data_IF_539873007848
#
_entry.id   IF_539873007848
#
_cell.length_a   1.000
_cell.length_b   1.000
_cell.length_c   1.000
_cell.angle_alpha   90.00
_cell.angle_beta   90.00
_cell.angle_gamma   90.00
#
_symmetry.space_group_name_H-M   'P 1'
#
loop_
_entity.id
_entity.type
_entity.pdbx_description
1 polymer ?
#
# COMPACT_ATOMS: atom_id res chain seq x y z
N UNK A 1 -18.77 -6.93 8.74
CA UNK A 1 -18.71 -5.94 8.15
C UNK A 1 -17.46 -5.43 8.42
N UNK A 2 -16.87 -5.15 6.89
CA UNK A 2 -15.48 -4.82 6.46
C UNK A 2 -14.83 -4.01 7.26
N UNK A 3 -13.30 -3.73 8.13
CA UNK A 3 -12.92 -2.62 8.70
C UNK A 3 -11.24 -2.52 8.10
N UNK A 4 -11.42 -1.45 7.79
CA UNK A 4 -10.20 -0.58 7.25
C UNK A 4 -9.06 0.06 8.68
N UNK A 5 -8.11 -0.76 8.67
CA UNK A 5 -7.28 -0.41 9.59
C UNK A 5 -6.44 0.54 9.18
N UNK A 6 -6.24 1.79 9.09
CA UNK A 6 -5.50 2.68 8.64
C UNK A 6 -5.00 4.04 9.59
N UNK A 7 -4.46 5.11 9.01
CA UNK A 7 -4.18 6.04 10.00
C UNK A 7 -4.77 7.13 10.19
N UNK A 8 -5.25 7.54 11.61
CA UNK A 8 -6.08 8.81 12.12
C UNK A 8 -5.00 9.58 12.35
N UNK A 9 -3.98 9.43 12.35
CA UNK A 9 -3.13 10.46 12.88
C UNK A 9 -1.72 9.71 12.25
N UNK A 10 -0.95 10.83 11.10
CA UNK A 10 0.72 10.57 10.72
C UNK A 10 1.21 11.60 10.65
N UNK A 11 2.85 11.58 10.73
CA UNK A 11 3.63 12.62 10.27
C UNK A 11 3.04 13.39 9.19
N UNK A 12 3.27 14.78 9.34
CA UNK A 12 3.43 15.37 8.38
C UNK A 12 3.29 15.56 6.93
N UNK A 13 5.13 14.87 6.95
CA UNK A 13 5.78 14.26 5.74
C UNK A 13 4.70 13.22 4.99
N UNK A 14 3.94 12.33 5.89
CA UNK A 14 3.61 11.21 5.05
C UNK A 14 2.01 10.88 4.87
N UNK A 15 1.64 12.69 5.21
CA UNK A 15 -0.32 12.80 5.39
C UNK A 15 -0.12 12.94 3.34
N UNK A 16 -0.89 12.34 2.90
CA UNK A 16 -1.45 12.04 1.89
C UNK A 16 -1.09 11.25 0.87
N UNK A 17 0.33 10.57 1.46
CA UNK A 17 1.09 9.39 0.89
C UNK A 17 1.00 7.71 1.25
N UNK A 18 0.14 7.56 2.17
CA UNK A 18 0.22 6.42 3.14
C UNK A 18 -0.49 5.24 1.73
N UNK A 19 -0.12 4.05 2.19
CA UNK A 19 -0.92 3.12 1.45
C UNK A 19 -2.32 2.78 1.97
N UNK A 20 -2.71 2.76 2.84
CA UNK A 20 -3.96 3.30 3.37
C UNK A 20 -4.92 3.70 1.85
N UNK A 21 -4.63 4.43 1.48
CA UNK A 21 -5.45 5.71 0.48
C UNK A 21 -5.56 4.16 -1.14
N UNK A 22 -4.78 3.81 -1.08
CA UNK A 22 -4.72 2.57 -1.92
C UNK A 22 -6.39 1.44 -1.44
N UNK A 23 -6.11 1.12 -0.53
CA UNK A 23 -7.66 0.75 -0.22
C UNK A 23 -8.90 1.23 0.09
N UNK A 24 -8.45 2.34 -0.09
CA UNK A 24 -9.91 3.58 0.39
C UNK A 24 -10.69 3.68 -0.89
N UNK A 25 -9.79 4.36 -1.58
CA UNK A 25 -9.78 4.26 -3.04
C UNK A 25 -10.75 3.12 -3.67
N UNK A 26 -10.27 1.73 -3.49
CA UNK A 26 -10.76 0.65 -3.98
C UNK A 26 -11.74 0.41 -3.64
N UNK A 27 -12.10 0.29 -2.52
CA UNK A 27 -13.53 0.01 -1.87
C UNK A 27 -14.91 1.33 -2.34
N UNK A 28 -14.29 2.61 -2.51
CA UNK A 28 -15.14 3.26 -2.48
C UNK A 28 -15.44 3.52 -5.14
N UNK A 29 -14.99 2.71 -5.25
CA UNK A 29 -14.62 2.35 -6.65
C UNK A 29 -15.85 0.89 -6.97
N UNK A 30 -15.29 -0.04 -5.81
CA UNK A 30 -16.09 -1.11 -5.60
C UNK A 30 -17.69 -0.60 -4.78
N UNK A 31 -17.62 0.37 -4.21
CA UNK A 31 -19.40 0.70 -3.64
C UNK A 31 -19.35 -0.66 -2.35
N UNK A 32 -17.84 -0.67 -1.61
CA UNK A 32 -18.46 -1.96 -0.48
C UNK A 32 -18.49 -0.45 0.72
N UNK A 33 -19.09 -0.74 2.00
CA UNK A 33 -19.58 -0.08 3.03
C UNK A 33 -18.13 -0.95 3.62
N UNK A 34 -17.56 0.17 4.51
CA UNK A 34 -16.61 -0.31 5.13
C UNK A 34 -16.11 0.79 6.59
N UNK A 35 -15.99 0.22 7.38
CA UNK A 35 -15.60 0.86 8.87
C UNK A 35 -14.07 1.40 8.94
N UNK A 36 -13.64 2.52 9.66
CA UNK A 36 -12.43 3.27 9.21
C UNK A 36 -11.87 2.39 10.66
N UNK A 37 -10.79 2.08 11.45
CA UNK A 37 -10.26 1.53 12.57
C UNK A 37 -9.12 2.59 12.11
N UNK A 38 -8.97 3.62 13.08
CA UNK A 38 -8.02 4.46 12.84
C UNK A 38 -6.64 4.24 13.77
N UNK A 39 -5.56 4.17 13.84
CA UNK A 39 -4.53 4.16 14.25
C UNK A 39 -3.34 5.28 14.44
N UNK A 40 -2.86 5.35 15.47
CA UNK A 40 -2.42 6.96 15.83
C UNK A 40 -1.01 6.70 15.79
N UNK A 41 0.11 6.91 14.43
CA UNK A 41 1.51 6.29 14.31
C UNK A 41 2.17 7.53 15.39
N UNK A 42 1.96 8.53 15.63
CA UNK A 42 2.65 9.05 16.98
C UNK A 42 2.52 8.64 17.62
N UNK A 43 1.63 7.98 18.64
CA UNK A 43 1.06 7.34 19.98
C UNK A 43 1.48 5.63 19.51
N UNK A 44 2.15 5.33 18.80
CA UNK A 44 2.79 3.86 18.51
C UNK A 44 1.28 3.32 18.68
N UNK A 45 0.84 3.27 17.88
CA UNK A 45 -0.69 2.55 17.60
C UNK A 45 -0.22 0.83 16.67
N UNK A 46 0.79 1.01 16.22
CA UNK A 46 1.32 0.28 15.31
C UNK A 46 2.26 -0.98 15.80
N UNK A 47 2.25 -0.57 17.40
CA UNK A 47 3.99 -1.62 17.99
C UNK A 47 2.90 -2.18 18.93
N UNK A 48 1.51 -2.17 19.24
CA UNK A 48 0.85 -2.89 20.31
C UNK A 48 0.62 -4.21 19.44
N UNK A 49 0.85 -5.39 21.06
CA UNK A 49 0.92 -6.57 20.64
C UNK A 49 -0.70 -7.38 19.64
N UNK A 50 -1.65 -6.55 20.43
CA UNK A 50 -2.99 -6.31 18.97
C UNK A 50 -2.83 -6.20 17.95
N UNK A 51 -2.17 -5.23 17.72
CA UNK A 51 -1.71 -5.18 15.96
C UNK A 51 -0.92 -5.70 14.97
N UNK A 52 0.20 -6.28 16.26
CA UNK A 52 1.10 -7.20 15.33
C UNK A 52 0.61 -8.38 15.63
N UNK A 53 -0.41 -9.01 16.22
CA UNK A 53 -0.64 -9.84 16.15
C UNK A 53 -2.15 -10.22 14.57
N UNK A 54 -2.26 -8.82 13.60
CA UNK A 54 -2.80 -9.15 13.15
C UNK A 54 -1.99 -8.66 11.80
N UNK A 55 -0.33 -7.73 11.31
CA UNK A 55 0.54 -8.10 10.69
C UNK A 55 1.51 -7.63 11.69
N UNK A 56 2.20 -8.63 11.46
CA UNK A 56 3.88 -8.63 12.14
C UNK A 56 4.68 -7.79 11.59
N UNK A 57 4.66 -7.08 10.72
CA UNK A 57 5.02 -5.94 10.29
C UNK A 57 4.72 -4.92 10.98
N UNK A 58 3.71 -4.73 11.91
CA UNK A 58 3.27 -3.89 12.15
C UNK A 58 2.78 -2.07 11.34
N UNK A 59 2.36 -2.89 10.36
CA UNK A 59 1.86 -1.61 9.33
C UNK A 59 0.76 -1.81 8.58
N UNK A 60 0.25 -0.73 8.31
CA UNK A 60 -1.12 -0.49 7.46
C UNK A 60 -0.62 -0.53 5.99
N UNK A 61 -1.97 -0.66 5.38
CA UNK A 61 -3.03 -1.02 5.48
C UNK A 61 -3.25 -2.41 5.85
N UNK A 62 -4.44 -2.91 7.06
CA UNK A 62 -4.84 -4.13 7.08
C UNK A 62 -6.40 -4.20 7.01
N UNK A 63 -7.22 -4.90 5.72
CA UNK A 63 -8.66 -5.09 6.69
C UNK A 63 -8.65 -6.18 7.68
N UNK A 64 -10.08 -6.69 7.73
CA UNK A 64 -10.66 -7.27 8.89
C UNK A 64 -11.97 -7.70 8.03
N UNK A 65 -12.01 -8.48 7.08
CA UNK A 65 -13.81 -8.65 6.87
C UNK A 65 -14.04 -10.36 7.08
N UNK A 66 -15.33 -10.01 7.92
CA UNK A 66 -16.11 -10.79 9.07
C UNK A 66 -14.98 -11.79 9.74
N UNK A 67 -13.32 -11.60 10.23
CA UNK A 67 -12.52 -12.63 10.49
C UNK A 67 -11.35 -12.64 9.73
N UNK A 68 -11.86 -12.53 8.28
CA UNK A 68 -10.66 -12.78 7.18
C UNK A 68 -9.80 -11.87 7.28
N UNK A 69 -8.78 -11.74 8.31
CA UNK A 69 -7.72 -10.36 8.35
C UNK A 69 -6.65 -10.82 6.53
N UNK A 70 -6.51 -9.98 6.17
CA UNK A 70 -5.74 -9.58 4.97
C UNK A 70 -4.34 -8.10 5.25
N UNK A 71 -3.12 -8.63 4.83
CA UNK A 71 -2.17 -7.32 5.12
C UNK A 71 -1.68 -7.16 3.77
N UNK A 72 -0.88 -6.31 3.34
CA UNK A 72 -0.14 -5.98 2.29
C UNK A 72 -1.31 -5.43 1.28
N UNK A 73 -1.20 -3.99 0.92
CA UNK A 73 -2.03 -3.03 0.22
C UNK A 73 -2.41 -3.64 -1.61
N UNK A 74 -1.43 -4.34 -2.06
CA UNK A 74 -1.41 -4.94 -3.26
C UNK A 74 -2.36 -6.50 -3.23
N UNK A 75 -1.83 -7.10 -1.91
CA UNK A 75 -2.75 -8.27 -1.52
C UNK A 75 -4.55 -7.96 -1.45
N UNK A 76 -4.45 -6.98 -0.73
CA UNK A 76 -5.96 -5.88 -0.11
C UNK A 76 -6.99 -5.93 -1.49
N UNK A 77 -6.04 -4.97 -1.94
CA UNK A 77 -7.06 -4.95 -3.40
C UNK A 77 -7.40 -6.23 -4.88
N UNK A 78 -6.25 -7.57 -4.65
CA UNK A 78 -6.56 -8.33 -5.42
C UNK A 78 -7.58 -9.14 -4.50
N UNK A 79 -7.71 -9.45 -3.33
CA UNK A 79 -8.77 -9.73 -2.17
C UNK A 79 -9.77 -9.03 -2.68
N UNK A 80 -9.99 -8.07 -2.82
CA UNK A 80 -11.50 -7.16 -2.75
C UNK A 80 -12.02 -7.09 -4.29
N UNK A 81 -10.78 -7.40 -5.03
CA UNK A 81 -11.83 -7.67 -6.99
C UNK A 81 -12.02 -8.63 -6.79
N UNK A 82 -11.04 -10.03 -6.53
CA UNK A 82 -11.70 -11.30 -6.33
C UNK A 82 -13.29 -11.40 -5.69
N UNK A 83 -13.44 -11.04 -4.62
CA UNK A 83 -14.45 -10.70 -3.87
C UNK A 83 -15.59 -10.54 -4.44
N UNK A 84 -15.39 -9.39 -4.96
CA UNK A 84 -16.39 -8.56 -5.68
C UNK A 84 -17.07 -8.91 -7.11
N UNK A 85 -16.23 -9.80 -7.84
CA UNK A 85 -15.79 -9.81 -9.65
C UNK A 85 -15.53 -8.65 -10.46
N UNK A 86 -15.62 -7.37 -9.53
CA UNK A 86 -14.86 -5.88 -10.12
C UNK A 86 -13.40 -6.42 -10.09
N UNK A 87 -13.24 -5.14 -11.01
CA UNK A 87 -12.02 -4.55 -11.03
C UNK A 87 -10.79 -5.68 -11.73
N UNK A 88 -11.05 -7.23 -11.84
CA UNK A 88 -10.85 -8.08 -12.36
C UNK A 88 -11.04 -8.89 -13.47
N UNK A 89 -10.27 -9.30 -14.56
CA UNK A 89 -11.03 -9.93 -15.96
C UNK A 89 -11.28 -11.49 -15.53
N UNK A 90 -12.20 -12.08 -15.78
CA UNK A 90 -12.85 -13.45 -15.41
C UNK A 90 -11.39 -14.55 -16.56
N UNK A 91 -10.99 -14.48 -16.98
CA UNK A 91 -10.32 -14.99 -18.21
C UNK A 91 -8.69 -15.05 -17.54
N UNK A 92 -8.00 -15.83 -16.96
CA UNK A 92 -6.59 -16.13 -16.95
C UNK A 92 -5.64 -15.01 -17.78
N UNK A 93 -5.88 -14.75 -18.56
CA UNK A 93 -4.75 -13.64 -19.26
C UNK A 93 -5.44 -12.39 -18.82
N UNK A 94 -6.59 -12.37 -18.53
CA UNK A 94 -7.04 -10.88 -17.92
C UNK A 94 -6.59 -10.34 -16.53
N UNK A 95 -6.39 -11.94 -15.47
CA UNK A 95 -6.00 -11.77 -14.58
C UNK A 95 -4.78 -11.89 -14.45
N UNK A 96 -3.80 -12.30 -14.85
CA UNK A 96 -2.46 -12.39 -14.98
C UNK A 96 -2.17 -10.80 -15.09
N UNK A 97 -2.61 -9.99 -15.92
CA UNK A 97 -2.42 -8.76 -16.14
C UNK A 97 -2.65 -7.89 -15.52
N UNK A 98 -3.69 -7.87 -14.50
CA UNK A 98 -3.48 -7.32 -13.01
C UNK A 98 -2.97 -7.82 -12.36
N UNK A 99 -2.30 -8.99 -11.71
CA UNK A 99 -1.50 -9.67 -11.07
C UNK A 99 -0.01 -8.65 -11.66
N UNK A 100 0.21 -8.68 -12.38
CA UNK A 100 1.30 -8.25 -12.95
C UNK A 100 1.55 -6.66 -12.77
N UNK A 101 0.69 -6.18 -13.01
CA UNK A 101 0.75 -4.49 -12.95
C UNK A 101 0.65 -4.30 -11.22
N UNK A 102 -0.20 -4.90 -10.65
CA UNK A 102 -0.29 -4.66 -9.21
C UNK A 102 1.05 -5.69 -8.48
N UNK A 103 1.84 -5.88 -8.66
CA UNK A 103 2.91 -6.42 -8.56
C UNK A 103 4.11 -5.58 -9.06
N UNK A 104 4.16 -5.25 -10.17
CA UNK A 104 5.17 -4.28 -10.82
C UNK A 104 4.69 -2.65 -10.13
N UNK A 105 3.95 -2.27 -9.61
CA UNK A 105 3.76 -1.09 -8.77
C UNK A 105 4.44 -1.58 -7.89
N UNK A 106 4.05 -2.59 -6.98
CA UNK A 106 4.85 -2.42 -5.84
C UNK A 106 6.08 -2.56 -5.66
N UNK A 107 6.56 -3.73 -6.53
CA UNK A 107 8.12 -3.57 -6.44
C UNK A 107 8.75 -3.25 -7.26
N UNK A 108 8.48 -3.13 -8.59
CA UNK A 108 9.52 -2.34 -10.04
C UNK A 108 9.45 -0.50 -9.64
N UNK A 109 7.98 -0.59 -9.09
CA UNK A 109 8.04 1.24 -9.31
C UNK A 109 7.82 2.22 -7.76
N UNK A 110 7.43 1.26 -6.95
CA UNK A 110 7.46 1.74 -5.27
C UNK A 110 8.82 1.99 -4.92
N UNK A 111 9.90 0.14 -4.94
CA UNK A 111 10.92 0.23 -4.21
C UNK A 111 11.55 1.45 -4.81
N UNK A 112 12.08 1.49 -5.84
CA UNK A 112 13.18 3.06 -6.14
C UNK A 112 12.79 3.94 -5.38
N UNK A 113 11.28 4.37 -6.08
CA UNK A 113 10.34 5.59 -5.49
C UNK A 113 10.67 6.00 -4.12
N UNK A 114 10.24 4.63 -3.09
CA UNK A 114 10.41 5.04 -1.57
C UNK A 114 11.74 4.67 -1.14
N UNK A 115 12.80 4.24 -1.84
CA UNK A 115 14.35 4.36 -1.07
C UNK A 115 14.70 5.32 -1.50
N UNK A 116 14.77 5.71 -2.35
CA UNK A 116 15.49 7.27 -2.54
C UNK A 116 14.55 8.37 -1.95
N UNK A 117 13.35 8.02 -1.46
CA UNK A 117 12.61 9.56 -0.45
C UNK A 117 13.25 9.03 0.84
N UNK A 118 13.78 7.88 1.32
CA UNK A 118 13.89 7.45 2.38
C UNK A 118 15.35 7.75 2.99
N UNK A 119 16.05 7.56 1.79
CA UNK A 119 17.50 8.37 1.82
C UNK A 119 17.53 9.99 1.86
N UNK A 120 16.83 10.26 1.07
CA UNK A 120 16.48 12.14 1.06
C UNK A 120 16.34 12.30 2.96
N UNK A 121 15.42 11.75 3.33
CA UNK A 121 14.44 12.68 4.83
C UNK A 121 15.83 11.73 6.02
N UNK A 122 16.41 10.98 5.48
CA UNK A 122 17.61 10.70 6.50
C UNK A 122 19.25 11.13 6.32
N UNK A 123 19.00 12.48 5.40
CA UNK A 123 20.22 13.17 5.49
C UNK A 123 21.22 12.96 4.19
N UNK A 124 20.61 11.96 3.11
CA UNK A 124 21.40 11.37 2.30
C UNK A 124 21.00 12.30 1.13
N UNK A 125 20.50 13.25 1.40
CA UNK A 125 19.66 14.37 -0.30
C UNK A 125 21.25 14.91 -1.10
N UNK A 126 21.17 14.83 -2.08
CA UNK A 126 22.43 15.07 -3.13
C UNK A 126 23.49 14.23 -2.81
N UNK A 127 23.26 13.27 -2.47
CA UNK A 127 24.95 11.94 -2.04
C UNK A 127 24.74 11.63 -3.59
N UNK A 128 26.06 10.33 -3.94
CA UNK A 128 25.92 9.65 -4.97
C UNK A 128 24.86 8.49 -5.19
N UNK A 129 24.52 8.11 -3.76
CA UNK A 129 23.38 6.97 -3.66
C UNK A 129 22.34 7.61 -4.28
N UNK A 130 21.88 8.68 -3.47
CA UNK A 130 20.52 9.63 -3.72
C UNK A 130 20.32 9.64 -5.29
N UNK A 131 21.48 10.30 -6.05
CA UNK A 131 21.51 10.52 -7.43
C UNK A 131 21.12 9.25 -8.29
N UNK A 132 22.14 8.21 -7.89
CA UNK A 132 21.50 6.54 -8.29
C UNK A 132 20.35 5.88 -8.18
N UNK A 133 19.86 6.77 -7.48
CA UNK A 133 18.93 5.85 -7.04
C UNK A 133 17.41 6.81 -7.61
N UNK A 134 17.42 8.14 -7.88
CA UNK A 134 16.50 9.15 -8.67
C UNK A 134 16.54 8.81 -10.35
N UNK A 135 17.86 8.26 -10.23
CA UNK A 135 18.26 7.57 -12.22
C UNK A 135 17.51 6.19 -12.26
N UNK A 136 17.11 5.46 -10.83
CA UNK A 136 16.93 4.36 -11.63
C UNK A 136 15.51 4.48 -10.70
N UNK A 137 14.61 5.04 -10.08
CA UNK A 137 13.21 5.91 -10.33
C UNK A 137 12.80 6.19 -11.61
N UNK A 138 13.44 7.06 -12.15
CA UNK A 138 13.62 7.70 -14.12
C UNK A 138 12.97 6.81 -14.48
N UNK A 139 14.95 5.88 -14.46
CA UNK A 139 14.44 4.44 -15.23
C UNK A 139 12.97 3.88 -15.42
N UNK A 140 12.70 3.57 -14.20
CA UNK A 140 11.52 2.76 -14.14
C UNK A 140 10.38 3.63 -15.09
N UNK A 141 10.29 4.75 -14.46
CA UNK A 141 8.64 5.89 -14.89
C UNK A 141 9.44 5.49 -16.22
N UNK A 142 10.09 5.86 -17.36
CA UNK A 142 10.26 5.83 -18.18
C UNK A 142 9.44 4.96 -19.00
N UNK A 143 9.81 3.54 -18.28
CA UNK A 143 9.66 2.19 -19.14
C UNK A 143 8.30 1.77 -18.79
N UNK A 144 7.16 3.04 -18.10
CA UNK A 144 5.73 2.84 -18.15
C UNK A 144 5.26 3.76 -19.86
N UNK A 145 5.95 4.42 -20.64
CA UNK A 145 5.46 4.22 -21.81
C UNK A 145 5.84 3.92 -22.98
#
# INVERSE_FOLDING_TARGET
MLKVYGFSRVNAMAHGKTRDLRVLWTLEELGLPYDIVGLDHPNHDLDTTAFREKNPFGQIPVIDDDGVVVTESGAILLYLARKTGELMPSDLAGEAQVLRWTVAALNSLEVPMLTMWFVGITGGKGSSSHDALRQWADMRLGQLD
#
